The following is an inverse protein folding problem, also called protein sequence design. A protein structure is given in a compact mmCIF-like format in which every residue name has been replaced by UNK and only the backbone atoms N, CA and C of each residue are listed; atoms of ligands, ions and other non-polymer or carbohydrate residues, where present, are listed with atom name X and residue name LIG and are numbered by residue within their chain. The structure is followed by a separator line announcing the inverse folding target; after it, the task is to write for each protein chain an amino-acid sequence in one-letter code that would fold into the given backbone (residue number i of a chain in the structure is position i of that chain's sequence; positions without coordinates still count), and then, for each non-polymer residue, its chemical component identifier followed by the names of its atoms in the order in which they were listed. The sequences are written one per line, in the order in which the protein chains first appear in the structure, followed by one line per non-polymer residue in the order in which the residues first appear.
data_IF_433744559623
#
_entry.id   IF_433744559623
#
_cell.length_a   1.000
_cell.length_b   1.000
_cell.length_c   1.000
_cell.angle_alpha   90.00
_cell.angle_beta   90.00
_cell.angle_gamma   90.00
#
_symmetry.space_group_name_H-M   'P 1'
#
loop_
_entity.id
_entity.type
_entity.pdbx_description
1 polymer ?
#
# COMPACT_ATOMS: atom_id res chain seq x y z
N UNK A 1 -29.39 -8.52 3.94
CA UNK A 1 -27.98 -8.19 3.72
C UNK A 1 -28.31 -9.38 2.49
N UNK A 2 -27.79 -9.27 1.25
CA UNK A 2 -26.88 -10.40 0.24
C UNK A 2 -25.78 -10.74 0.67
N UNK A 3 -25.40 -11.78 0.97
CA UNK A 3 -24.14 -12.81 1.29
C UNK A 3 -23.33 -12.23 -0.31
N UNK A 4 -22.20 -11.75 -0.12
CA UNK A 4 -21.41 -11.25 -1.23
C UNK A 4 -20.39 -12.64 -1.49
N UNK A 5 -20.36 -13.05 -2.41
CA UNK A 5 -19.51 -14.08 -3.32
C UNK A 5 -17.99 -13.12 -3.96
N UNK A 6 -17.26 -13.54 -2.95
CA UNK A 6 -15.76 -13.01 -3.60
C UNK A 6 -14.63 -14.08 -3.91
N UNK A 7 -13.90 -14.28 -5.18
CA UNK A 7 -13.19 -14.75 -5.79
C UNK A 7 -12.03 -14.27 -5.60
N UNK A 8 -10.52 -14.62 -5.18
CA UNK A 8 -9.45 -13.96 -5.05
C UNK A 8 -8.42 -14.28 -6.05
N UNK A 9 -7.84 -13.47 -6.80
CA UNK A 9 -6.45 -13.73 -7.28
C UNK A 9 -5.50 -13.43 -6.96
N UNK A 10 -4.59 -14.31 -6.72
CA UNK A 10 -3.16 -13.77 -5.92
C UNK A 10 -3.50 -14.06 -4.48
N UNK A 11 -3.19 -15.35 -3.58
CA UNK A 11 -3.40 -16.12 -2.67
C UNK A 11 -2.10 -15.58 -1.86
N UNK A 12 -1.31 -14.41 -1.53
CA UNK A 12 -0.79 -13.84 -0.97
C UNK A 12 -0.89 -13.16 0.38
N UNK A 13 -0.19 -12.18 0.88
CA UNK A 13 -0.76 -12.04 2.03
C UNK A 13 -1.63 -10.66 1.99
N UNK A 14 -1.83 -10.26 0.87
CA UNK A 14 -2.88 -9.31 0.84
C UNK A 14 -4.44 -9.84 0.45
N UNK A 15 -4.05 -11.10 -0.75
CA UNK A 15 -5.14 -11.72 -1.08
C UNK A 15 -6.13 -12.25 0.04
N UNK A 16 -5.22 -12.94 1.17
CA UNK A 16 -5.19 -13.32 2.27
C UNK A 16 -6.56 -12.47 3.43
N UNK A 17 -5.91 -11.33 3.58
CA UNK A 17 -6.37 -10.46 4.19
C UNK A 17 -7.77 -9.76 3.89
N UNK A 18 -8.45 -9.61 2.27
CA UNK A 18 -9.28 -9.80 2.35
C UNK A 18 -10.47 -11.01 2.12
N UNK A 19 -9.97 -11.94 2.26
CA UNK A 19 -10.69 -13.18 2.40
C UNK A 19 -10.67 -13.20 4.32
N UNK A 20 -10.13 -12.95 4.55
CA UNK A 20 -10.57 -13.53 5.91
C UNK A 20 -11.74 -12.44 6.54
N UNK A 21 -11.78 -11.75 5.80
CA UNK A 21 -13.19 -11.13 6.41
C UNK A 21 -14.14 -11.78 6.32
N UNK A 22 -14.38 -13.01 5.26
CA UNK A 22 -15.55 -14.08 5.50
C UNK A 22 -15.21 -14.57 6.81
N UNK A 23 -14.25 -14.64 7.60
CA UNK A 23 -14.28 -15.11 8.34
C UNK A 23 -14.79 -15.03 9.52
N UNK A 24 -14.70 -13.68 9.79
CA UNK A 24 -15.21 -12.47 10.96
C UNK A 24 -16.56 -11.91 10.53
N UNK A 25 -17.08 -12.20 9.56
CA UNK A 25 -18.62 -11.17 8.92
C UNK A 25 -19.05 -12.52 7.99
N UNK A 26 -19.06 -13.70 8.24
CA UNK A 26 -19.42 -15.46 7.44
C UNK A 26 -20.63 -14.79 7.11
N UNK A 27 -21.83 -14.38 7.72
CA UNK A 27 -23.31 -13.62 7.24
C UNK A 27 -22.77 -12.50 5.97
N UNK A 28 -22.28 -11.78 6.32
CA UNK A 28 -21.83 -10.99 4.81
C UNK A 28 -21.25 -11.43 3.75
N UNK A 29 -20.07 -12.30 3.54
CA UNK A 29 -19.18 -12.99 2.73
C UNK A 29 -19.31 -13.88 3.24
N UNK A 30 -18.25 -14.56 1.85
CA UNK A 30 -18.13 -15.73 1.44
C UNK A 30 -17.12 -16.13 0.18
N UNK A 31 -15.94 -16.63 0.84
CA UNK A 31 -15.08 -17.04 -0.06
C UNK A 31 -15.68 -18.08 -1.35
N UNK A 32 -15.59 -17.91 -2.39
CA UNK A 32 -16.00 -18.80 -3.40
C UNK A 32 -15.48 -19.57 -4.32
N UNK A 33 -13.54 -18.79 -4.58
CA UNK A 33 -12.40 -19.43 -5.54
C UNK A 33 -11.64 -18.61 -4.64
N UNK A 34 -10.94 -19.72 -4.81
CA UNK A 34 -8.88 -18.98 -4.81
C UNK A 34 -8.43 -19.24 -6.06
N UNK A 35 -7.63 -18.64 -6.51
CA UNK A 35 -6.94 -18.48 -7.64
C UNK A 35 -5.76 -18.42 -7.94
N UNK A 36 -4.37 -19.11 -7.61
CA UNK A 36 -2.80 -18.78 -7.38
C UNK A 36 -2.13 -19.69 -8.27
N UNK A 37 -0.73 -19.81 -8.52
CA UNK A 37 -0.23 -21.00 -9.05
C UNK A 37 0.36 -21.62 -8.39
N UNK A 38 0.46 -21.77 -7.13
CA UNK A 38 1.11 -21.92 -6.55
C UNK A 38 0.00 -22.82 -5.16
N UNK A 39 0.42 -24.19 -5.40
CA UNK A 39 -0.26 -25.14 -5.07
C UNK A 39 -0.38 -25.18 -3.13
N UNK A 40 0.96 -24.85 -2.63
CA UNK A 40 1.04 -24.89 -1.41
C UNK A 40 -0.29 -23.94 -1.18
N UNK A 41 0.05 -22.76 -1.35
CA UNK A 41 -1.55 -21.24 -0.93
C UNK A 41 -2.62 -21.95 -1.35
N UNK A 42 -2.82 -22.59 -2.37
CA UNK A 42 -4.15 -23.45 -2.58
C UNK A 42 -4.99 -24.34 -1.59
N UNK A 43 -3.75 -24.94 -1.28
CA UNK A 43 -4.08 -26.24 -0.27
C UNK A 43 -4.39 -25.07 1.13
N UNK A 44 -3.25 -24.34 1.54
CA UNK A 44 -3.56 -23.40 2.78
C UNK A 44 -4.98 -22.71 2.58
N UNK A 45 -5.29 -22.05 1.58
CA UNK A 45 -7.18 -21.42 1.19
C UNK A 45 -8.05 -22.39 1.45
N UNK A 46 -8.02 -23.30 1.03
CA UNK A 46 -9.02 -24.90 0.91
C UNK A 46 -8.92 -25.35 2.70
N UNK A 47 -7.90 -25.39 3.60
CA UNK A 47 -8.21 -25.58 4.35
C UNK A 47 -8.54 -24.45 5.45
N UNK A 48 -8.38 -23.18 5.25
CA UNK A 48 -8.54 -21.89 6.23
C UNK A 48 -9.83 -21.64 5.85
N UNK A 49 -10.39 -21.56 4.60
CA UNK A 49 -12.43 -21.13 3.92
C UNK A 49 -13.23 -22.51 4.29
N UNK A 50 -12.81 -24.11 3.67
CA UNK A 50 -13.10 -24.93 3.98
C UNK A 50 -13.76 -25.38 2.39
N UNK A 51 -12.52 -24.86 1.34
CA UNK A 51 -13.39 -24.78 0.51
C UNK A 51 -12.93 -26.23 -0.26
N UNK A 52 -13.90 -26.63 -1.54
CA UNK A 52 -13.31 -28.18 -2.13
C UNK A 52 -12.52 -27.56 -3.59
N UNK A 53 -12.34 -28.93 -3.57
CA UNK A 53 -11.49 -28.75 -4.92
C UNK A 53 -11.73 -28.04 -6.13
N UNK A 54 -13.12 -28.26 -6.09
CA UNK A 54 -13.76 -27.24 -7.56
C UNK A 54 -13.78 -25.81 -7.11
N UNK A 55 -12.79 -25.45 -5.91
CA UNK A 55 -13.34 -23.70 -5.67
C UNK A 55 -11.78 -23.36 -5.57
N UNK A 56 -10.71 -24.12 -6.01
CA UNK A 56 -9.42 -23.75 -6.30
C UNK A 56 -8.80 -23.86 -7.42
N UNK A 57 -7.60 -22.96 -8.31
CA UNK A 57 -7.49 -23.00 -9.52
C UNK A 57 -6.62 -22.49 -9.86
N UNK A 58 -5.58 -22.94 -10.11
CA UNK A 58 -4.17 -22.12 -10.93
C UNK A 58 -3.85 -20.82 -12.09
N UNK A 59 -5.23 -20.71 -12.31
CA UNK A 59 -5.60 -19.86 -13.64
C UNK A 59 -6.63 -19.11 -13.49
N UNK A 60 -7.14 -17.79 -13.77
CA UNK A 60 -8.39 -17.39 -13.70
C UNK A 60 -9.25 -18.06 -14.78
N UNK A 61 -8.73 -18.27 -16.03
CA UNK A 61 -9.34 -18.91 -16.81
C UNK A 61 -9.94 -19.95 -16.92
N UNK A 62 -9.32 -21.27 -15.93
CA UNK A 62 -9.82 -22.47 -15.17
C UNK A 62 -11.28 -22.01 -14.37
N UNK A 63 -10.98 -20.86 -13.31
CA UNK A 63 -12.06 -20.45 -12.80
C UNK A 63 -13.13 -20.09 -13.56
N UNK A 64 -13.31 -19.14 -14.59
CA UNK A 64 -14.22 -18.81 -15.43
C UNK A 64 -14.59 -20.07 -16.29
N UNK A 65 -14.07 -20.90 -16.42
CA UNK A 65 -14.85 -22.20 -16.99
C UNK A 65 -15.11 -22.89 -16.36
N UNK A 66 -15.03 -23.36 -15.34
CA UNK A 66 -15.56 -24.24 -14.04
C UNK A 66 -17.26 -23.66 -13.86
N UNK A 67 -17.65 -21.95 -14.29
CA UNK A 67 -19.20 -21.37 -14.17
C UNK A 67 -19.18 -21.08 -13.18
N UNK A 68 -18.86 -21.04 -11.79
CA UNK A 68 -18.63 -20.51 -10.44
C UNK A 68 -18.92 -18.84 -10.35
N UNK A 69 -19.97 -18.46 -9.92
CA UNK A 69 -20.69 -17.02 -9.53
C UNK A 69 -19.46 -16.38 -8.92
N UNK A 70 -18.95 -14.86 -9.03
CA UNK A 70 -18.37 -14.29 -7.84
C UNK A 70 -19.46 -12.78 -8.02
N UNK A 71 -20.02 -12.00 -7.08
CA UNK A 71 -20.07 -11.26 -6.99
C UNK A 71 -18.98 -9.67 -7.39
N UNK A 72 -18.15 -10.12 -7.15
CA UNK A 72 -16.82 -9.32 -6.86
C UNK A 72 -15.45 -10.25 -6.61
N UNK A 73 -14.38 -9.95 -7.71
CA UNK A 73 -13.10 -10.72 -8.10
C UNK A 73 -12.01 -9.89 -7.45
N UNK A 74 -11.48 -10.32 -6.27
CA UNK A 74 -10.21 -9.47 -5.79
C UNK A 74 -8.48 -9.75 -6.60
N UNK A 75 -8.37 -8.76 -7.30
CA UNK A 75 -7.02 -8.99 -7.65
C UNK A 75 -5.84 -8.43 -7.03
N UNK A 76 -5.45 -9.39 -6.30
CA UNK A 76 -3.92 -9.12 -5.29
C UNK A 76 -3.16 -9.94 -5.77
N UNK A 77 -3.03 -9.96 -7.48
CA UNK A 77 -1.43 -10.30 -8.10
C UNK A 77 -0.32 -9.59 -7.60
N UNK A 78 0.82 -9.61 -7.99
CA UNK A 78 2.12 -8.97 -8.05
C UNK A 78 1.55 -7.79 -9.29
N UNK A 79 2.22 -6.72 -8.52
CA UNK A 79 1.82 -5.35 -9.24
C UNK A 79 2.08 -6.00 -11.08
N UNK A 80 3.06 -6.62 -11.49
CA UNK A 80 3.55 -6.92 -12.74
C UNK A 80 2.32 -7.52 -13.69
N UNK A 81 1.48 -8.33 -12.66
CA UNK A 81 0.61 -8.91 -13.81
C UNK A 81 -0.80 -8.09 -12.99
N UNK A 82 -1.05 -7.11 -12.64
CA UNK A 82 -2.41 -5.92 -12.13
C UNK A 82 -2.77 -5.89 -13.38
N UNK A 83 -2.21 -5.56 -14.76
CA UNK A 83 -3.05 -4.94 -16.10
C UNK A 83 -3.65 -6.17 -16.44
N UNK A 84 -2.72 -7.68 -16.63
CA UNK A 84 -3.46 -8.39 -17.89
C UNK A 84 -4.57 -9.08 -16.97
N UNK A 85 -4.75 -9.25 -15.39
CA UNK A 85 -5.28 -9.94 -14.81
C UNK A 85 -6.87 -8.99 -14.93
N UNK A 86 -6.56 -7.52 -14.86
CA UNK A 86 -7.69 -6.63 -14.34
C UNK A 86 -8.75 -6.77 -15.30
N UNK A 87 -7.74 -6.84 -17.13
CA UNK A 87 -8.16 -7.12 -18.38
C UNK A 87 -8.95 -8.05 -18.29
N UNK A 88 -8.22 -9.30 -17.74
CA UNK A 88 -9.39 -10.58 -18.27
C UNK A 88 -10.69 -10.13 -16.93
N UNK A 89 -10.48 -10.08 -15.84
CA UNK A 89 -11.39 -9.78 -14.44
C UNK A 89 -12.54 -9.13 -15.54
N UNK A 90 -12.28 -7.64 -16.03
CA UNK A 90 -13.24 -6.63 -16.69
C UNK A 90 -14.13 -7.62 -17.91
N UNK A 91 -13.32 -7.88 -18.66
CA UNK A 91 -13.93 -8.60 -19.82
C UNK A 91 -14.49 -9.89 -19.68
N UNK A 92 -14.43 -9.91 -18.37
CA UNK A 92 -15.31 -11.43 -18.25
C UNK A 92 -16.91 -10.82 -16.88
N UNK A 93 -17.15 -9.07 -17.09
CA UNK A 93 -17.92 -8.51 -16.39
C UNK A 93 -17.91 -8.76 -15.22
N UNK A 94 -16.70 -8.96 -14.78
CA UNK A 94 -17.11 -8.63 -12.53
C UNK A 94 -16.78 -7.56 -12.39
N UNK A 95 -17.03 -7.43 -10.89
CA UNK A 95 -16.46 -6.16 -10.10
C UNK A 95 -15.46 -6.35 -9.94
N UNK A 96 -14.76 -5.58 -9.53
CA UNK A 96 -13.18 -6.02 -9.39
C UNK A 96 -12.69 -5.05 -7.87
N UNK A 97 -11.81 -5.70 -7.28
CA UNK A 97 -10.94 -5.23 -5.94
C UNK A 97 -9.58 -5.30 -6.24
N UNK A 98 -8.89 -4.12 -6.60
CA UNK A 98 -7.57 -4.14 -7.29
C UNK A 98 -7.05 -3.58 -5.48
N UNK A 99 -5.45 -4.26 -5.69
CA UNK A 99 -4.72 -3.92 -4.86
C UNK A 99 -3.93 -2.85 -5.55
N UNK A 100 -3.20 -1.85 -4.80
CA UNK A 100 -2.22 -1.23 -5.51
C UNK A 100 -0.68 -1.16 -5.16
N UNK A 101 0.09 -0.70 -6.32
CA UNK A 101 -0.40 0.80 -7.17
C UNK A 101 -1.52 -0.27 -8.03
N UNK A 102 -2.45 0.48 -8.87
CA UNK A 102 -3.46 0.19 -9.74
C UNK A 102 -2.69 -0.46 -10.81
N UNK A 103 -1.96 -0.01 -11.82
CA UNK A 103 -0.67 -0.29 -12.79
C UNK A 103 0.14 0.75 -13.05
N UNK A 104 1.26 0.49 -13.35
CA UNK A 104 2.79 1.55 -13.03
C UNK A 104 2.54 2.57 -14.51
N UNK A 105 1.88 2.15 -15.75
CA UNK A 105 1.53 3.41 -17.01
C UNK A 105 0.35 3.48 -17.07
N UNK A 106 0.57 4.82 -17.64
CA UNK A 106 -0.24 5.88 -17.58
C UNK A 106 -2.02 5.24 -18.52
N UNK A 107 -1.02 4.82 -19.72
CA UNK A 107 -2.01 4.30 -20.91
C UNK A 107 -2.92 2.88 -20.38
N UNK A 108 -1.96 1.79 -19.18
CA UNK A 108 -2.57 1.15 -19.13
C UNK A 108 -4.37 1.36 -17.65
N UNK A 109 -3.77 2.26 -17.20
CA UNK A 109 -4.66 2.64 -16.47
C UNK A 109 -5.73 3.50 -16.83
N UNK A 110 -5.43 4.25 -18.14
CA UNK A 110 -6.34 4.60 -18.96
C UNK A 110 -7.50 3.61 -19.21
N UNK A 111 -6.86 2.56 -20.26
CA UNK A 111 -7.28 1.13 -20.13
C UNK A 111 -8.49 0.58 -19.31
N UNK A 112 -7.47 0.34 -18.77
CA UNK A 112 -8.58 -0.32 -17.56
C UNK A 112 -10.02 0.13 -17.17
N UNK A 113 -9.59 2.09 -16.71
CA UNK A 113 -11.06 2.50 -16.94
C UNK A 113 -11.89 2.76 -18.11
N UNK A 114 -11.64 2.62 -19.05
CA UNK A 114 -12.37 2.57 -20.35
C UNK A 114 -13.18 1.13 -20.56
N UNK A 115 -12.35 0.09 -20.10
CA UNK A 115 -12.76 -1.38 -19.99
C UNK A 115 -13.70 -1.75 -18.90
N UNK A 116 -13.50 -0.38 -17.93
CA UNK A 116 -14.25 -0.63 -16.81
C UNK A 116 -16.01 -0.28 -16.51
N UNK A 117 -15.94 0.67 -17.68
CA UNK A 117 -17.07 1.64 -17.89
C UNK A 117 -17.94 0.81 -19.26
N UNK A 118 -17.02 0.36 -20.39
CA UNK A 118 -17.80 -0.51 -21.05
C UNK A 118 -18.61 -1.40 -20.94
N UNK A 119 -17.58 -2.23 -19.63
CA UNK A 119 -18.53 -3.91 -19.36
C UNK A 119 -19.51 -3.37 -18.16
N UNK A 120 -19.69 -2.34 -17.65
CA UNK A 120 -19.91 -1.57 -16.29
C UNK A 120 -19.78 -2.40 -14.76
N UNK A 121 -18.30 -2.55 -14.94
CA UNK A 121 -17.86 -3.24 -13.87
C UNK A 121 -17.37 -1.90 -12.59
N UNK A 122 -17.79 -2.30 -11.75
CA UNK A 122 -17.51 -1.21 -10.37
C UNK A 122 -15.79 -1.49 -10.19
N UNK A 123 -14.91 -0.84 -9.86
CA UNK A 123 -13.52 -1.16 -9.51
C UNK A 123 -13.44 -0.44 -8.79
N UNK A 124 -12.95 -1.38 -7.34
CA UNK A 124 -13.16 -0.21 -6.03
C UNK A 124 -10.93 -1.05 -5.74
N UNK A 125 -10.47 0.28 -5.20
CA UNK A 125 -8.70 0.29 -5.16
C UNK A 125 -8.75 0.57 -3.66
N UNK A 126 -7.72 -0.36 -3.23
CA UNK A 126 -6.98 -0.89 -2.02
C UNK A 126 -6.30 0.47 -1.25
N UNK A 127 -7.13 1.46 -1.57
CA UNK A 127 -6.81 2.66 -0.67
C UNK A 127 -6.63 2.55 1.16
N UNK A 128 -6.76 1.82 1.49
CA UNK A 128 -6.80 1.32 3.08
C UNK A 128 -6.55 1.99 4.10
N UNK A 129 -5.69 3.64 3.61
CA UNK A 129 -5.40 4.58 4.95
C UNK A 129 -6.58 5.31 4.92
N UNK A 130 -7.44 5.63 4.16
CA UNK A 130 -8.27 6.97 4.24
C UNK A 130 -9.94 6.41 5.28
N UNK A 131 -9.33 4.59 5.30
CA UNK A 131 -10.24 3.68 6.42
C UNK A 131 -9.59 4.46 7.49
N UNK A 132 -8.67 4.91 7.77
CA UNK A 132 -7.82 5.09 9.18
C UNK A 132 -8.55 5.91 10.15
N UNK A 133 -9.14 5.99 11.72
CA UNK A 133 -9.89 6.46 12.04
C UNK A 133 -8.70 7.98 11.95
N UNK A 134 -7.31 7.66 11.83
CA UNK A 134 -6.88 9.08 12.07
C UNK A 134 -7.02 10.24 10.81
N UNK A 135 -7.02 9.55 9.43
CA UNK A 135 -7.19 10.30 8.16
C UNK A 135 -8.94 10.94 7.74
N UNK A 136 -9.34 9.46 8.29
CA UNK A 136 -11.05 9.67 8.57
C UNK A 136 -11.23 11.00 9.09
N UNK A 137 -10.97 11.15 10.30
CA UNK A 137 -11.26 12.33 11.05
C UNK A 137 -10.74 13.64 10.58
N UNK A 138 -9.39 13.71 10.08
CA UNK A 138 -8.94 14.98 9.53
C UNK A 138 -9.93 14.90 8.46
N UNK A 139 -10.20 14.41 7.58
CA UNK A 139 -10.75 14.60 6.27
C UNK A 139 -12.37 15.12 7.04
N UNK A 140 -13.12 14.42 8.16
CA UNK A 140 -14.37 15.09 8.36
C UNK A 140 -13.91 16.56 9.05
N UNK A 141 -13.15 17.13 9.67
CA UNK A 141 -12.72 18.32 9.90
C UNK A 141 -12.68 18.95 9.34
N UNK A 142 -12.39 18.65 7.73
CA UNK A 142 -11.69 19.53 6.32
C UNK A 142 -13.33 19.78 5.91
N UNK A 143 -14.33 18.48 5.82
CA UNK A 143 -15.50 18.60 5.33
C UNK A 143 -16.28 19.53 6.24
N UNK A 144 -16.21 19.63 7.31
CA UNK A 144 -16.94 20.24 8.43
C UNK A 144 -16.80 22.19 8.63
N UNK A 145 -15.53 22.21 7.46
CA UNK A 145 -14.42 23.53 7.14
C UNK A 145 -13.90 24.26 8.84
N UNK A 146 -13.92 22.86 9.28
CA UNK A 146 -12.65 23.49 10.70
C UNK A 146 -11.73 24.65 10.62
N UNK A 147 -11.08 24.12 9.18
CA UNK A 147 -9.33 24.65 8.90
C UNK A 147 -9.89 26.25 7.83
N UNK A 148 -11.25 25.98 7.43
CA UNK A 148 -11.35 26.67 6.36
C UNK A 148 -10.95 26.45 5.00
N UNK A 149 -10.24 27.25 4.10
CA UNK A 149 -9.59 27.09 2.82
C UNK A 149 -8.34 26.49 3.24
N UNK A 150 -7.70 25.50 2.68
CA UNK A 150 -6.42 24.71 2.94
C UNK A 150 -5.55 25.51 2.23
N UNK A 151 -4.20 26.41 2.34
CA UNK A 151 -3.59 26.70 1.90
C UNK A 151 -1.96 25.92 1.65
N UNK A 152 -1.86 25.19 2.55
CA UNK A 152 -0.36 24.37 2.41
C UNK A 152 -1.07 23.36 3.00
N UNK A 153 0.21 22.23 2.85
CA UNK A 153 0.15 20.75 3.10
C UNK A 153 1.36 19.86 3.29
N UNK A 154 2.01 19.65 4.36
CA UNK A 154 3.27 18.69 4.25
C UNK A 154 2.62 17.45 4.61
N UNK A 155 3.16 16.32 4.19
CA UNK A 155 3.52 14.74 4.37
C UNK A 155 4.44 14.25 4.35
N UNK A 156 5.06 13.59 5.05
CA UNK A 156 6.02 12.18 5.18
C UNK A 156 5.42 10.90 5.31
N UNK A 157 6.29 10.53 4.81
CA UNK A 157 6.65 8.81 4.87
C UNK A 157 7.72 8.55 5.49
N UNK A 158 8.09 7.95 6.29
CA UNK A 158 9.28 7.53 6.78
C UNK A 158 9.36 6.12 7.28
N UNK A 159 10.01 5.08 5.93
CA UNK A 159 9.91 3.80 5.76
C UNK A 159 11.05 3.19 6.60
N UNK A 160 10.60 2.37 7.96
CA UNK A 160 11.22 2.05 9.06
C UNK A 160 12.37 0.53 8.39
N UNK A 161 13.70 0.69 8.98
CA UNK A 161 15.04 0.50 8.17
C UNK A 161 14.60 -1.22 7.80
N UNK A 162 14.49 -1.75 8.53
CA UNK A 162 13.65 -3.64 8.36
C UNK A 162 13.18 -3.85 7.27
N UNK A 163 12.29 -2.59 7.31
CA UNK A 163 10.88 -2.78 6.14
C UNK A 163 11.40 -2.48 4.68
N UNK A 164 12.13 -1.67 5.02
CA UNK A 164 12.99 -0.71 3.82
C UNK A 164 14.26 -2.07 3.05
N UNK A 165 14.72 -2.32 3.93
CA UNK A 165 15.31 -3.90 3.72
C UNK A 165 14.82 -4.93 3.15
N UNK A 166 13.83 -5.42 3.61
CA UNK A 166 13.05 -6.71 3.23
C UNK A 166 12.32 -6.82 2.15
N UNK A 167 11.83 -5.05 1.46
CA UNK A 167 11.10 -4.65 0.68
C UNK A 167 11.55 -4.68 -0.31
N UNK A 168 12.15 -3.34 -0.30
CA UNK A 168 13.28 -2.40 -1.34
C UNK A 168 14.52 -2.46 -1.49
N UNK A 169 15.33 -3.55 -0.65
CA UNK A 169 16.84 -3.51 -0.99
C UNK A 169 17.03 -5.20 -1.32
N UNK A 170 16.09 -6.40 -0.73
CA UNK A 170 16.62 -7.71 -0.91
C UNK A 170 14.87 -8.08 -1.49
N UNK A 171 14.00 -7.35 -1.31
CA UNK A 171 12.76 -7.75 -1.68
C UNK A 171 12.15 -7.98 -2.72
N UNK A 172 11.20 -7.91 -3.24
CA UNK A 172 10.31 -7.90 -4.52
C UNK A 172 10.54 -6.76 -5.14
N UNK A 173 10.24 -5.92 -4.17
CA UNK A 173 10.38 -4.38 -4.85
C UNK A 173 11.59 -3.70 -5.29
N UNK A 174 13.10 -4.64 -5.26
CA UNK A 174 14.25 -3.89 -4.98
C UNK A 174 14.49 -3.05 -6.55
N UNK A 175 13.83 -3.45 -7.50
CA UNK A 175 14.43 -2.97 -8.65
C UNK A 175 12.98 -2.18 -9.84
N UNK A 176 13.00 -1.11 -10.35
CA UNK A 176 12.10 -0.87 -10.86
C UNK A 176 11.53 -1.38 -11.94
N UNK A 177 12.79 -2.16 -12.82
CA UNK A 177 12.36 -3.44 -14.26
C UNK A 177 11.82 -4.22 -13.58
N UNK A 178 12.55 -4.84 -12.59
CA UNK A 178 11.99 -6.25 -12.15
C UNK A 178 10.20 -6.03 -11.75
N UNK A 179 10.31 -5.10 -10.57
CA UNK A 179 8.56 -4.93 -9.84
C UNK A 179 8.02 -4.15 -10.81
N UNK A 180 8.39 -3.01 -12.19
CA UNK A 180 7.66 -2.81 -12.58
C UNK A 180 6.76 -1.22 -12.25
N UNK A 181 7.82 -1.13 -10.88
CA UNK A 181 7.43 -0.02 -10.03
C UNK A 181 8.01 1.11 -9.32
N UNK A 182 8.64 2.51 -9.14
CA UNK A 182 9.27 2.97 -8.35
C UNK A 182 8.42 3.04 -6.98
N UNK A 183 9.55 3.32 -5.80
CA UNK A 183 8.79 2.95 -4.96
C UNK A 183 7.66 4.32 -4.32
N UNK A 184 7.97 5.11 -5.25
CA UNK A 184 6.79 6.32 -4.74
C UNK A 184 5.56 5.86 -5.44
N UNK A 185 5.65 4.74 -6.09
CA UNK A 185 4.20 4.44 -7.10
C UNK A 185 3.89 2.92 -5.54
N UNK A 186 4.89 2.09 -5.47
CA UNK A 186 4.88 0.59 -4.72
C UNK A 186 4.43 0.68 -3.46
N UNK A 187 4.95 2.15 -2.66
CA UNK A 187 4.71 2.92 -1.65
C UNK A 187 4.00 3.73 -1.21
N UNK A 188 4.47 4.56 -1.58
CA UNK A 188 3.49 5.96 -1.52
C UNK A 188 2.46 6.74 -2.29
N UNK A 189 1.97 5.46 -2.75
CA UNK A 189 0.58 5.76 -3.78
C UNK A 189 -0.71 5.85 -2.51
N UNK A 190 -0.09 5.38 -1.40
CA UNK A 190 -1.54 5.92 -0.50
C UNK A 190 -1.20 7.22 0.39
N UNK A 191 0.33 7.25 0.09
CA UNK A 191 -0.14 9.36 0.39
C UNK A 191 -0.54 9.70 -0.59
N UNK A 192 0.36 9.83 -1.71
CA UNK A 192 -0.10 10.62 -2.92
C UNK A 192 -2.06 10.41 -3.24
N UNK A 193 -2.30 9.53 -2.77
CA UNK A 193 -4.02 8.96 -2.92
C UNK A 193 -4.51 10.47 -1.95
N UNK A 194 -3.76 10.12 -0.54
CA UNK A 194 -4.31 10.72 0.59
C UNK A 194 -4.28 12.57 0.41
N UNK A 195 -3.12 12.57 -0.65
CA UNK A 195 -3.11 14.02 -1.00
C UNK A 195 -4.31 14.78 -1.66
N UNK A 196 -4.41 14.22 -2.47
CA UNK A 196 -5.55 14.09 -3.55
C UNK A 196 -6.89 14.24 -2.59
N UNK A 197 -7.02 13.10 -1.83
CA UNK A 197 -8.68 12.79 -1.07
C UNK A 197 -8.72 14.40 -0.23
N UNK A 198 -7.69 14.56 0.07
CA UNK A 198 -7.61 15.22 1.66
C UNK A 198 -8.05 17.12 0.58
N UNK A 199 -7.18 17.00 -0.06
CA UNK A 199 -7.63 17.99 -1.29
C UNK A 199 -8.39 17.90 -2.40
N UNK A 200 -9.56 16.98 -2.30
CA UNK A 200 -10.76 16.95 -3.48
C UNK A 200 -11.40 18.05 -3.62
N UNK A 201 -11.35 19.30 -3.32
CA UNK A 201 -12.17 20.33 -3.70
C UNK A 201 -11.49 21.17 -4.85
N UNK A 202 -10.08 20.47 -5.20
CA UNK A 202 -8.96 21.31 -5.82
C UNK A 202 -7.96 20.32 -6.99
N UNK A 203 -7.70 20.64 -8.35
CA UNK A 203 -6.97 19.23 -8.71
C UNK A 203 -5.61 20.25 -9.00
N UNK A 204 -4.60 18.83 -8.33
CA UNK A 204 -3.02 19.06 -8.93
C UNK A 204 -2.98 19.95 -10.01
N UNK A 205 -2.14 20.54 -10.72
CA UNK A 205 -1.60 20.79 -11.83
C UNK A 205 -0.69 20.94 -12.54
N UNK A 206 0.48 20.78 -11.30
CA UNK A 206 1.90 20.58 -12.19
C UNK A 206 2.72 19.87 -10.91
N UNK A 207 3.73 19.06 -10.96
CA UNK A 207 4.60 18.66 -9.80
C UNK A 207 6.12 18.71 -10.32
N UNK A 208 6.75 18.75 -9.36
CA UNK A 208 8.07 18.76 -9.06
C UNK A 208 9.04 17.62 -8.17
N UNK A 209 9.85 17.01 -8.64
CA UNK A 209 10.45 15.71 -7.92
C UNK A 209 11.86 15.51 -8.11
N UNK A 210 12.48 15.24 -6.88
CA UNK A 210 13.73 14.74 -7.03
C UNK A 210 14.17 13.88 -6.06
N UNK A 211 15.05 12.88 -6.45
CA UNK A 211 15.12 11.52 -5.57
C UNK A 211 16.27 11.31 -6.15
N UNK A 212 17.01 10.33 -4.69
CA UNK A 212 18.11 9.73 -5.02
C UNK A 212 18.60 8.36 -4.14
N UNK A 213 19.48 7.31 -4.66
CA UNK A 213 19.51 6.28 -4.02
C UNK A 213 21.14 6.70 -3.47
N UNK A 214 21.03 6.76 -1.92
CA UNK A 214 22.32 7.19 -1.07
C UNK A 214 23.10 6.00 -0.42
N UNK A 215 22.23 5.16 0.39
CA UNK A 215 22.64 4.55 0.91
C UNK A 215 23.24 3.35 0.73
N UNK A 216 22.05 2.79 0.36
CA UNK A 216 22.67 1.27 -0.21
C UNK A 216 23.07 0.93 -1.66
N UNK A 217 24.46 1.18 -1.96
CA UNK A 217 24.83 0.82 -3.30
C UNK A 217 26.09 0.65 -3.11
N UNK A 218 26.86 -0.28 -4.30
CA UNK A 218 28.00 -0.54 -4.33
C UNK A 218 29.23 0.38 -3.54
N UNK A 219 29.00 1.45 -3.76
CA UNK A 219 29.78 2.15 -4.11
C UNK A 219 30.21 2.80 -1.91
N UNK A 220 29.20 2.50 -1.66
CA UNK A 220 28.98 2.48 -0.26
C UNK A 220 29.41 0.84 1.08
N UNK A 221 29.73 -0.24 0.04
CA UNK A 221 29.84 -1.59 0.61
C UNK A 221 31.46 -1.29 1.56
N UNK A 222 31.19 -1.68 2.49
CA UNK A 222 32.56 -1.43 3.65
C UNK A 222 33.53 -2.65 2.69
N UNK A 223 34.68 -1.75 2.86
CA UNK A 223 35.93 -2.65 2.44
C UNK A 223 36.33 -4.05 3.49
N UNK A 224 36.12 -4.66 2.76
CA UNK A 224 36.47 -6.29 3.35
C UNK A 224 34.97 -7.20 3.46
N UNK A 225 33.76 -6.67 3.27
CA UNK A 225 32.37 -7.11 3.51
C UNK A 225 32.42 -7.96 2.33
N UNK A 226 31.94 -9.27 2.65
CA UNK A 226 30.88 -10.31 1.99
C UNK A 226 30.31 -10.15 1.00
N UNK A 227 29.67 -10.74 -0.18
CA UNK A 227 28.95 -10.98 -0.51
C UNK A 227 27.31 -11.59 0.41
N UNK A 228 27.22 -12.11 1.46
CA UNK A 228 26.69 -12.63 2.07
C UNK A 228 26.52 -12.01 3.82
N UNK A 229 26.04 -11.73 4.57
CA UNK A 229 25.77 -11.10 6.03
C UNK A 229 26.23 -13.04 7.08
N UNK A 230 26.25 -13.99 6.54
CA UNK A 230 25.92 -15.13 7.37
C UNK A 230 27.93 -15.46 7.43
N UNK A 231 28.83 -15.01 6.49
CA UNK A 231 29.86 -14.84 6.98
C UNK A 231 30.74 -13.71 6.51
N UNK A 232 30.22 -12.51 7.09
CA UNK A 232 30.89 -11.36 6.89
C UNK A 232 31.20 -10.84 8.14
N UNK A 233 32.73 -10.57 8.23
CA UNK A 233 33.25 -9.99 9.38
C UNK A 233 32.81 -8.71 10.23
N UNK A 234 31.68 -7.99 9.43
CA UNK A 234 30.89 -6.95 10.29
C UNK A 234 29.80 -7.62 10.53
N UNK A 235 29.27 -8.70 10.47
CA UNK A 235 27.86 -8.75 10.83
C UNK A 235 27.24 -8.42 12.19
N UNK A 236 27.89 -8.54 12.91
CA UNK A 236 27.23 -8.47 14.35
C UNK A 236 27.10 -6.45 14.85
N UNK A 237 27.93 -5.81 13.65
CA UNK A 237 28.30 -4.15 14.30
C UNK A 237 27.01 -3.49 12.95
N UNK A 238 26.99 -4.49 11.70
CA UNK A 238 26.22 -3.86 10.79
C UNK A 238 24.67 -3.87 10.89
N UNK A 239 23.71 -2.28 11.04
CA UNK A 239 22.47 -2.26 10.78
C UNK A 239 21.93 -3.23 10.04
N UNK A 240 22.34 -2.98 9.05
CA UNK A 240 21.59 -3.60 8.10
C UNK A 240 21.83 -5.46 7.56
N UNK A 241 22.50 -5.65 8.85
CA UNK A 241 22.50 -6.99 9.15
C UNK A 241 21.23 -8.13 8.47
N UNK A 242 21.18 -9.35 7.75
CA UNK A 242 20.16 -10.01 7.92
C UNK A 242 20.20 -11.31 8.51
N UNK A 243 21.31 -10.88 9.32
CA UNK A 243 21.48 -12.29 10.35
C UNK A 243 20.95 -11.80 11.53
N UNK A 244 20.78 -10.41 11.71
CA UNK A 244 20.86 -9.80 12.85
C UNK A 244 19.11 -9.10 12.56
N UNK A 245 18.53 -9.10 11.59
CA UNK A 245 17.48 -8.64 11.53
C UNK A 245 16.77 -9.76 11.07
N UNK A 246 16.71 -11.13 9.95
CA UNK A 246 15.69 -11.98 9.92
C UNK A 246 16.12 -13.10 10.78
N UNK A 247 17.18 -13.58 10.79
CA UNK A 247 18.20 -14.62 11.32
C UNK A 247 17.44 -14.52 12.96
N UNK A 248 17.90 -13.46 13.58
CA UNK A 248 17.79 -13.67 15.35
C UNK A 248 16.47 -12.89 15.66
N UNK A 249 16.20 -11.78 15.03
CA UNK A 249 14.73 -11.19 14.87
C UNK A 249 13.47 -11.35 14.61
N UNK A 250 13.86 -12.14 13.45
CA UNK A 250 12.54 -12.67 12.60
C UNK A 250 11.38 -11.25 11.94
N UNK A 251 12.88 -10.06 11.81
CA UNK A 251 11.91 -9.40 11.20
C UNK A 251 11.50 -9.02 10.25
N UNK A 252 9.95 -9.01 9.57
CA UNK A 252 9.35 -9.43 7.87
C UNK A 252 8.75 -10.74 7.52
N UNK A 253 8.58 -11.45 8.81
CA UNK A 253 8.91 -13.01 8.37
C UNK A 253 7.91 -13.25 6.89
N UNK A 254 6.74 -12.87 7.26
CA UNK A 254 5.74 -12.90 5.41
C UNK A 254 6.29 -12.45 4.16
N UNK A 255 7.44 -11.62 4.40
CA UNK A 255 8.37 -11.36 3.08
C UNK A 255 9.39 -12.36 3.42
N UNK A 256 10.02 -12.45 3.55
CA UNK A 256 11.69 -13.03 4.08
C UNK A 256 11.26 -14.87 3.91
N UNK A 257 10.13 -15.47 4.48
CA UNK A 257 9.93 -17.03 4.55
C UNK A 257 9.45 -17.34 3.40
N UNK A 258 8.66 -16.23 3.17
CA UNK A 258 7.14 -16.48 1.82
C UNK A 258 7.98 -18.05 0.63
N UNK A 259 8.54 -17.60 0.45
CA UNK A 259 8.91 -18.82 -0.74
C UNK A 259 9.29 -20.22 -0.45
N UNK A 260 9.46 -20.38 1.50
CA UNK A 260 9.48 -21.59 1.97
C UNK A 260 8.29 -22.42 1.73
N UNK A 261 7.07 -21.97 1.16
CA UNK A 261 5.90 -22.40 1.25
C UNK A 261 5.78 -23.62 2.65
N UNK A 262 5.36 -22.73 3.51
CA UNK A 262 5.74 -23.56 4.98
C UNK A 262 4.68 -22.32 6.46
N UNK A 263 4.41 -23.30 6.91
CA UNK A 263 4.16 -21.73 8.36
C UNK A 263 5.49 -21.51 9.23
N UNK A 264 5.11 -20.12 9.41
CA UNK A 264 6.18 -19.27 9.91
C UNK A 264 6.93 -19.84 11.03
N UNK A 265 5.71 -20.44 11.82
CA UNK A 265 6.40 -21.20 13.41
C UNK A 265 6.74 -22.47 12.75
N UNK A 266 6.82 -22.79 11.72
CA UNK A 266 7.16 -24.60 11.40
C UNK A 266 8.76 -24.26 11.04
N UNK A 267 8.74 -23.00 10.53
CA UNK A 267 10.33 -22.81 9.54
C UNK A 267 11.73 -23.44 11.04
N UNK A 268 12.27 -24.04 10.88
CA UNK A 268 13.56 -24.45 11.79
C UNK A 268 14.82 -23.05 11.77
N UNK A 269 15.14 -23.05 12.75
CA UNK A 269 16.76 -22.43 12.34
C UNK A 269 17.25 -22.44 11.75
N UNK A 270 17.87 -23.77 11.43
CA UNK A 270 18.53 -23.98 10.21
C UNK A 270 18.27 -24.33 8.60
N UNK A 271 16.43 -23.69 8.57
CA UNK A 271 16.30 -23.99 7.70
C UNK A 271 16.45 -22.33 7.58
N UNK A 272 16.05 -21.38 7.99
CA UNK A 272 16.22 -20.22 8.05
C UNK A 272 17.67 -19.82 7.32
N UNK A 273 18.64 -20.46 8.33
CA UNK A 273 19.69 -20.29 7.88
C UNK A 273 20.06 -20.50 6.74
N UNK A 274 19.61 -21.97 5.98
CA UNK A 274 20.48 -22.93 5.27
C UNK A 274 19.66 -21.47 4.15
N UNK A 275 18.57 -20.75 4.37
CA UNK A 275 17.87 -20.00 2.83
C UNK A 275 18.93 -19.04 2.83
N UNK A 276 18.94 -18.09 3.75
CA UNK A 276 20.05 -16.84 3.79
C UNK A 276 21.30 -16.92 3.41
N UNK A 277 21.58 -18.40 3.54
CA UNK A 277 23.06 -18.68 2.75
C UNK A 277 22.93 -18.63 1.24
N UNK A 278 22.22 -18.73 0.72
CA UNK A 278 21.98 -19.09 -0.83
C UNK A 278 20.47 -17.57 -1.31
N UNK A 279 20.13 -17.55 -1.01
CA UNK A 279 18.52 -16.07 -1.02
C UNK A 279 18.85 -15.04 -0.98
N UNK A 280 18.95 -14.09 -1.78
CA UNK A 280 19.09 -12.53 -1.68
C UNK A 280 18.82 -12.09 -0.75
N UNK A 281 17.68 -12.34 -0.02
CA UNK A 281 17.68 -11.86 1.50
C UNK A 281 18.74 -12.18 2.37
N UNK A 282 19.90 -12.67 2.09
CA UNK A 282 21.11 -12.98 2.80
C UNK A 282 22.01 -12.06 2.56
N UNK A 283 21.82 -11.84 1.22
CA UNK A 283 22.93 -10.85 0.73
C UNK A 283 23.40 -9.50 1.36
N UNK A 284 24.43 -9.20 1.12
CA UNK A 284 25.34 -7.64 1.72
C UNK A 284 23.89 -6.52 1.08
N UNK A 285 23.13 -6.00 1.83
CA UNK A 285 22.20 -4.66 1.29
C UNK A 285 22.91 -3.63 0.18
N UNK A 286 24.47 -3.50 0.60
CA UNK A 286 25.14 -2.54 -0.03
C UNK A 286 24.86 -3.41 -1.77
N UNK A 287 24.81 -4.45 -1.96
CA UNK A 287 25.52 -5.56 -3.55
C UNK A 287 24.11 -6.59 -3.51
N UNK A 288 22.82 -5.53 -3.58
CA UNK A 288 21.64 -6.43 -3.67
C UNK A 288 21.03 -6.42 -5.45
N UNK A 289 22.12 -5.43 -6.43
CA UNK A 289 21.66 -5.20 -7.40
C UNK A 289 20.16 -4.46 -7.85
N UNK A 290 19.96 -3.54 -6.74
CA UNK A 290 18.63 -3.13 -7.13
C UNK A 290 18.45 -1.35 -7.85
N UNK A 291 17.92 -1.21 -7.94
CA UNK A 291 18.19 0.87 -8.24
C UNK A 291 16.90 1.67 -7.77
N UNK A 292 16.10 0.70 -6.67
CA UNK A 292 15.34 1.74 -5.78
C UNK A 292 16.16 2.89 -4.76
N UNK A 293 15.19 4.09 -5.48
CA UNK A 293 16.03 5.36 -4.71
C UNK A 293 15.49 5.00 -2.70
N UNK A 294 15.70 5.89 -2.51
CA UNK A 294 15.85 5.54 -0.48
C UNK A 294 15.62 7.17 -0.09
N UNK A 295 15.14 7.51 -0.30
CA UNK A 295 14.80 9.64 -0.45
C UNK A 295 14.15 10.09 -1.66
N UNK A 296 13.18 10.87 -1.73
CA UNK A 296 12.37 11.57 -2.64
C UNK A 296 11.51 12.43 -1.60
N UNK A 297 12.08 13.75 -2.62
CA UNK A 297 10.71 14.91 -2.15
C UNK A 297 9.91 15.33 -3.85
N UNK A 298 8.97 15.43 -3.27
CA UNK A 298 7.75 15.92 -4.52
C UNK A 298 6.83 17.01 -4.07
N UNK A 299 6.58 18.46 -5.23
CA UNK A 299 6.04 19.27 -5.13
C UNK A 299 5.24 19.50 -5.63
N UNK A 300 4.24 19.44 -5.37
CA UNK A 300 2.45 19.77 -5.95
C UNK A 300 2.10 21.08 -6.04
N UNK A 301 1.60 21.59 -6.68
CA UNK A 301 0.97 22.96 -7.20
C UNK A 301 -0.55 22.40 -7.48
N UNK A 302 -1.66 22.59 -6.96
CA UNK A 302 -2.68 22.90 -6.96
C UNK A 302 -3.25 24.60 -8.28
N UNK A 303 -4.82 24.13 -8.73
CA UNK A 303 -5.05 24.77 -9.74
C UNK A 303 -5.59 26.35 -8.81
N UNK A 304 -6.09 26.12 -7.66
CA UNK A 304 -6.09 27.30 -6.79
C UNK A 304 -5.46 27.97 -5.92
N UNK A 305 -3.85 27.36 -5.98
CA UNK A 305 -3.17 28.04 -5.37
C UNK A 305 -2.34 27.66 -3.97
N UNK A 306 -2.97 26.35 -3.36
CA UNK A 306 -2.61 25.38 -2.50
C UNK A 306 -1.15 24.93 -2.84
N UNK A 307 -0.27 24.23 -2.00
CA UNK A 307 1.17 23.72 -2.59
C UNK A 307 1.21 22.88 -1.22
N UNK A 308 1.15 21.45 -2.14
CA UNK A 308 1.90 20.24 -1.12
C UNK A 308 3.14 19.67 -0.91
N UNK A 309 3.71 19.52 0.11
CA UNK A 309 5.07 18.94 -0.01
C UNK A 309 5.17 17.72 0.64
N UNK A 310 5.70 16.79 -0.28
CA UNK A 310 5.81 15.49 0.25
C UNK A 310 7.19 15.21 0.48
N UNK A 311 7.52 14.33 1.44
CA UNK A 311 9.04 13.56 1.69
C UNK A 311 9.07 12.83 1.98
N UNK A 312 9.42 11.08 1.11
CA UNK A 312 10.05 9.59 1.38
C UNK A 312 10.99 9.79 2.08
N UNK A 313 11.28 9.30 3.27
CA UNK A 313 12.77 8.75 3.71
C UNK A 313 12.98 7.22 3.89
N UNK A 314 13.58 6.27 3.53
CA UNK A 314 13.74 5.34 3.84
C UNK A 314 14.85 4.82 4.68
N UNK A 315 14.63 3.78 5.55
CA UNK A 315 16.24 3.53 6.37
C UNK A 315 15.61 4.30 7.57
N UNK A 316 14.62 4.87 8.10
CA UNK A 316 14.21 5.16 9.42
C UNK A 316 14.71 4.54 10.25
N UNK A 317 14.34 5.05 12.28
CA UNK A 317 14.46 3.99 13.15
C UNK A 317 13.44 3.72 13.37
N UNK A 318 11.86 4.16 12.99
CA UNK A 318 10.81 3.78 13.16
C UNK A 318 10.20 4.06 11.91
N UNK A 319 8.22 3.15 11.70
CA UNK A 319 7.59 3.74 10.51
C UNK A 319 7.28 5.31 11.48
N UNK A 320 7.05 6.28 10.34
CA UNK A 320 6.34 7.24 10.74
C UNK A 320 5.37 8.03 9.81
N UNK A 321 4.66 8.41 9.80
CA UNK A 321 3.37 9.37 8.70
C UNK A 321 3.15 10.58 9.62
N UNK A 322 3.55 11.60 9.23
CA UNK A 322 3.80 12.60 9.40
C UNK A 322 2.42 13.42 9.11
N UNK A 323 1.66 14.52 9.15
CA UNK A 323 1.14 15.52 7.97
C UNK A 323 0.82 16.96 9.37
N UNK A 324 1.02 17.85 8.53
CA UNK A 324 0.50 19.28 8.38
C UNK A 324 -0.05 19.99 7.64
N UNK A 325 -1.53 20.65 7.89
CA UNK A 325 -2.12 20.99 6.87
C UNK A 325 -2.37 22.18 7.77
N UNK A 326 -2.32 23.48 6.78
CA UNK A 326 -2.35 24.79 7.53
C UNK A 326 -3.57 25.14 6.28
N UNK A 327 -5.06 25.48 6.92
CA UNK A 327 -5.97 26.32 6.21
C UNK A 327 -6.15 28.00 7.02
N UNK A 328 -7.20 28.14 6.28
CA UNK A 328 -7.64 29.99 6.71
C UNK A 328 -8.02 30.35 7.89
N UNK A 329 -8.41 29.07 8.65
CA UNK A 329 -9.47 28.86 10.31
C UNK A 329 -8.76 28.19 11.18
N UNK A 330 -7.74 27.58 10.57
CA UNK A 330 -7.26 26.32 11.55
C UNK A 330 -6.25 25.81 10.84
N UNK A 331 -5.02 25.04 11.85
CA UNK A 331 -4.33 23.48 11.20
C UNK A 331 -4.16 22.75 12.07
N UNK A 332 -4.03 21.37 11.40
CA UNK A 332 -3.73 20.26 11.95
C UNK A 332 -2.47 19.78 12.05
N UNK A 333 -1.60 19.29 12.54
CA UNK A 333 -0.36 18.36 12.96
C UNK A 333 -0.75 17.18 13.72
N UNK A 334 -0.12 15.84 13.37
CA UNK A 334 0.28 14.65 13.82
C UNK A 334 0.80 13.56 13.54
N UNK A 335 1.12 12.88 13.99
CA UNK A 335 1.53 11.31 13.41
C UNK A 335 0.46 10.29 13.52
N UNK A 336 -0.18 9.60 12.42
CA UNK A 336 -1.01 8.26 12.17
C UNK A 336 -0.36 7.65 12.83
N UNK A 337 0.85 7.12 13.44
CA UNK A 337 1.49 6.11 14.50
C UNK A 337 1.44 6.07 16.05
N UNK A 338 1.04 7.28 16.22
CA UNK A 338 0.86 7.44 17.46
C UNK A 338 -1.03 8.22 18.01
N UNK A 339 -1.82 7.70 16.64
CA UNK A 339 -3.01 8.07 16.81
C UNK A 339 -4.03 9.12 17.44
N UNK A 340 -3.24 10.22 16.89
CA UNK A 340 -3.69 11.33 17.58
C UNK A 340 -3.20 12.26 16.91
N UNK A 341 -3.60 13.96 16.61
CA UNK A 341 -3.54 15.40 16.27
C UNK A 341 -3.76 15.87 17.06
N UNK A 342 -3.14 17.44 16.66
CA UNK A 342 -3.20 18.58 17.19
C UNK A 342 -3.87 19.39 16.43
N UNK A 343 -5.00 20.16 16.46
CA UNK A 343 -5.95 21.08 16.01
C UNK A 343 -5.40 22.57 16.67
N UNK A 344 -5.16 23.58 15.95
CA UNK A 344 -5.38 24.60 16.39
C UNK A 344 -5.82 25.21 15.87
N UNK A 345 -6.44 26.68 16.26
CA UNK A 345 -7.11 27.71 15.39
C UNK A 345 -6.13 29.32 16.46
N UNK A 346 -6.68 30.35 15.80
CA UNK A 346 -5.85 31.64 15.98
C UNK A 346 -6.98 32.25 17.06
N UNK A 347 -5.91 32.67 18.43
CA UNK A 347 -7.05 33.55 19.51
C UNK A 347 -6.89 34.83 18.94
N UNK A 348 -7.70 35.29 18.87
CA UNK A 348 -7.34 36.72 18.68
C UNK A 348 -7.72 37.98 19.91
N UNK A 349 -7.77 36.79 21.03
CA UNK A 349 -8.21 38.04 21.74
C UNK A 349 -6.92 37.86 22.79
N UNK A 350 -6.12 37.09 22.38
CA UNK A 350 -4.67 37.25 22.86
C UNK A 350 -3.57 37.07 22.00
N UNK A 351 -3.74 37.08 20.81
CA UNK A 351 -2.83 37.00 19.39
C UNK A 351 -1.68 36.37 20.18
N UNK A 352 -2.37 34.91 20.17
CA UNK A 352 -1.96 33.84 20.27
C UNK A 352 -2.73 32.23 19.98
N UNK A 353 -2.80 31.01 20.28
CA UNK A 353 -3.70 30.00 19.45
C UNK A 353 -4.39 29.09 20.55
N UNK A 354 -5.25 28.53 20.43
CA UNK A 354 -6.07 27.45 21.20
C UNK A 354 -5.82 26.17 21.00
N UNK A 355 -5.71 25.63 21.82
CA UNK A 355 -5.08 24.04 20.66
C UNK A 355 -5.86 23.48 21.62
N UNK A 356 -6.08 21.67 20.99
CA UNK A 356 -7.09 21.06 21.30
C UNK A 356 -6.47 19.09 20.75
N UNK A 357 -5.88 18.26 21.45
CA UNK A 357 -5.47 17.21 20.84
C UNK A 357 -6.58 16.48 20.64
N UNK A 358 -6.94 15.80 19.75
CA UNK A 358 -8.09 14.50 19.13
C UNK A 358 -7.00 13.56 19.21
N UNK A 359 -7.42 12.60 20.01
CA UNK A 359 -6.84 11.14 20.12
C UNK A 359 -7.85 10.48 19.58
N UNK A 360 -7.60 9.22 18.66
CA UNK A 360 -8.64 8.82 17.64
C UNK A 360 -7.84 6.63 18.18
N UNK A 361 -7.17 6.97 18.95
CA UNK A 361 -6.59 5.52 19.51
C UNK A 361 -7.57 4.81 19.93
N UNK A 362 -8.84 5.10 20.51
CA UNK A 362 -10.23 4.25 21.17
C UNK A 362 -10.59 4.09 19.94
N UNK A 363 -10.67 4.41 18.24
CA UNK A 363 -11.56 4.31 17.21
C UNK A 363 -10.81 2.91 16.25
N UNK A 364 -9.42 2.86 16.57
CA UNK A 364 -8.66 1.91 16.11
C UNK A 364 -9.67 0.89 16.57
N UNK A 365 -10.01 -0.13 14.96
CA UNK A 365 -9.96 -1.37 15.38
C UNK A 365 -9.23 -2.32 15.25
N UNK A 366 -8.35 -2.86 16.48
CA UNK A 366 -7.30 -3.62 16.78
C UNK A 366 -7.98 -4.90 16.56
N UNK A 367 -8.07 -5.45 15.38
CA UNK A 367 -8.43 -6.85 14.98
C UNK A 367 -7.06 -7.58 14.19
N UNK A 368 -6.39 -8.02 15.61
CA UNK A 368 -5.14 -8.83 15.29
C UNK A 368 -5.24 -9.53 14.27
N UNK A 369 -5.91 -10.01 13.32
CA UNK A 369 -6.44 -10.98 12.03
C UNK A 369 -6.11 -9.88 10.66
N UNK A 370 -5.99 -9.04 10.97
CA UNK A 370 -6.49 -8.01 10.00
C UNK A 370 -5.21 -6.77 9.29
N UNK A 371 -4.13 -7.40 9.60
CA UNK A 371 -2.69 -6.74 9.33
C UNK A 371 -2.75 -5.74 9.98
N UNK A 372 -2.02 -4.34 9.43
CA UNK A 372 -1.67 -3.33 9.91
C UNK A 372 -2.89 -1.95 9.14
N UNK A 373 -2.33 -1.02 9.03
CA UNK A 373 -3.35 0.04 8.48
C UNK A 373 -3.97 0.74 9.52
N UNK A 374 -3.56 0.52 11.10
CA UNK A 374 -4.97 1.22 11.70
C UNK A 374 -6.16 0.26 11.53
N UNK A 375 -6.27 -0.61 10.75
CA UNK A 375 -8.23 -0.90 10.51
C UNK A 375 -8.73 -0.60 9.65
N UNK A 376 -7.91 -0.05 8.88
CA UNK A 376 -8.11 0.26 7.21
C UNK A 376 -8.72 -0.74 6.44
N UNK A 377 -7.83 -2.03 6.47
CA UNK A 377 -7.85 -3.22 5.75
C UNK A 377 -9.48 -3.90 5.92
N UNK A 378 -10.09 -3.87 6.93
CA UNK A 378 -11.46 -4.06 7.87
C UNK A 378 -12.16 -3.04 7.14
N UNK A 379 -12.04 -2.13 7.28
CA UNK A 379 -13.29 -0.69 6.35
C UNK A 379 -13.24 -1.14 5.71
N UNK A 380 -12.15 -1.27 4.26
CA UNK A 380 -12.69 -0.80 3.05
C UNK A 380 -13.26 -2.76 2.87
N UNK A 381 -13.22 -3.28 3.54
CA UNK A 381 -14.13 -4.80 3.25
C UNK A 381 -15.47 -4.21 3.57
N UNK A 382 -15.48 -3.76 4.69
CA UNK A 382 -17.00 -3.11 5.24
C UNK A 382 -17.78 -2.39 4.03
N UNK A 383 -17.07 -1.27 3.73
CA UNK A 383 -18.04 -0.60 2.86
C UNK A 383 -18.11 -1.29 1.18
N UNK A 384 -16.95 -2.29 0.89
CA UNK A 384 -17.68 -2.98 -0.50
C UNK A 384 -18.20 -3.36 -0.24
N UNK A 385 -18.88 -4.42 1.03
CA UNK A 385 -19.95 -5.35 1.34
C UNK A 385 -21.38 -4.34 1.34
N UNK A 386 -21.30 -3.04 1.65
CA UNK A 386 -22.53 -2.03 1.60
C UNK A 386 -22.83 -1.78 0.31
N UNK A 387 -21.68 -1.24 -0.14
CA UNK A 387 -21.99 -0.71 -1.59
C UNK A 387 -22.46 -1.68 -2.63
N UNK A 388 -22.24 -2.94 -2.42
CA UNK A 388 -22.69 -4.02 -3.53
C UNK A 388 -23.86 -5.03 -2.91
N UNK A 389 -24.67 -4.00 -1.48
CA UNK A 389 -25.69 -3.92 -1.06
C UNK A 389 -27.07 -3.02 -1.49
N UNK A 390 -26.38 -2.14 -1.92
CA UNK A 390 -26.85 -1.21 -2.23
C UNK A 390 -27.18 -0.27 -1.26
N UNK A 391 -26.26 -0.22 -0.12
CA UNK A 391 -26.05 0.26 1.48
C UNK A 391 -25.33 1.56 1.26
N UNK A 392 -25.26 2.55 2.29
CA UNK A 392 -25.02 3.82 2.09
C UNK A 392 -23.32 3.53 2.80
N UNK A 393 -22.46 4.24 2.85
CA UNK A 393 -21.04 3.91 2.42
C UNK A 393 -20.59 4.99 3.31
N UNK A 394 -19.20 4.68 3.38
CA UNK A 394 -18.28 5.98 4.22
C UNK A 394 -17.89 6.70 2.81
N UNK A 395 -17.22 8.14 3.33
CA UNK A 395 -16.50 8.72 2.51
C UNK A 395 -14.97 8.77 2.02
N UNK A 396 -14.76 7.53 2.45
CA UNK A 396 -13.44 6.60 2.36
C UNK A 396 -13.19 5.85 1.17
N UNK A 397 -14.65 5.63 1.09
CA UNK A 397 -14.80 4.32 -0.29
C UNK A 397 -13.89 4.95 -1.45
N UNK A 398 -13.34 4.08 -2.45
CA UNK A 398 -12.47 4.02 -3.45
C UNK A 398 -12.89 3.43 -4.56
N UNK A 399 -13.26 4.68 -5.71
CA UNK A 399 -13.38 3.74 -6.48
C UNK A 399 -12.64 3.92 -7.79
N UNK A 400 -11.86 3.53 -8.81
CA UNK A 400 -10.78 3.72 -9.72
C UNK A 400 -10.96 5.23 -10.41
N UNK A 401 -11.81 5.64 -10.50
CA UNK A 401 -11.88 7.40 -11.05
C UNK A 401 -11.27 7.92 -9.94
N UNK A 402 -11.71 8.07 -8.99
CA UNK A 402 -11.06 8.72 -7.62
C UNK A 402 -9.74 8.52 -7.43
N UNK A 403 -8.82 7.08 -7.81
CA UNK A 403 -7.44 6.83 -7.79
C UNK A 403 -6.66 7.40 -8.71
N UNK A 404 -7.22 8.05 -9.95
CA UNK A 404 -6.52 8.10 -11.28
C UNK A 404 -5.73 9.44 -11.20
N UNK A 405 -6.79 10.52 -9.93
CA UNK A 405 -5.97 11.72 -10.00
C UNK A 405 -3.95 11.09 -9.51
N UNK A 406 -4.45 10.73 -8.04
CA UNK A 406 -3.06 10.37 -7.70
C UNK A 406 -1.58 9.10 -8.51
N UNK A 407 -2.40 8.51 -9.06
CA UNK A 407 -1.68 7.74 -10.21
C UNK A 407 -0.96 8.90 -11.30
N UNK A 408 -1.48 9.64 -11.48
CA UNK A 408 -1.12 10.62 -12.55
C UNK A 408 0.03 11.61 -11.84
N UNK A 409 -0.69 12.00 -10.60
CA UNK A 409 0.05 12.50 -10.00
C UNK A 409 1.62 12.08 -9.54
N UNK A 410 1.87 10.89 -9.41
CA UNK A 410 2.87 10.07 -9.48
C UNK A 410 3.87 9.29 -10.71
N UNK A 411 3.01 9.59 -11.98
CA UNK A 411 3.78 9.10 -13.16
C UNK A 411 3.90 10.99 -13.31
N UNK A 412 3.56 11.84 -13.30
CA UNK A 412 4.18 13.28 -13.32
C UNK A 412 5.41 13.53 -12.71
N UNK A 413 5.47 12.97 -11.13
CA UNK A 413 6.53 13.15 -10.08
C UNK A 413 7.48 12.21 -10.58
N UNK A 414 7.40 11.34 -11.33
CA UNK A 414 8.53 10.00 -11.63
C UNK A 414 9.24 10.74 -13.27
N UNK A 415 8.50 11.56 -14.07
CA UNK A 415 8.64 12.03 -15.17
C UNK A 415 9.89 13.05 -14.84
N UNK A 416 9.10 13.87 -13.50
CA UNK A 416 9.97 15.38 -13.05
C UNK A 416 11.02 14.47 -12.60
N UNK A 417 11.61 13.58 -11.75
CA UNK A 417 12.38 12.96 -11.29
C UNK A 417 13.47 12.47 -12.40
N UNK A 418 13.14 12.31 -13.18
CA UNK A 418 14.02 11.67 -14.59
C UNK A 418 14.46 12.38 -15.39
N UNK A 419 13.48 13.40 -15.82
CA UNK A 419 13.69 14.69 -16.67
C UNK A 419 14.63 15.90 -16.31
N UNK A 420 14.39 16.21 -14.95
CA UNK A 420 15.02 17.22 -14.05
C UNK A 420 13.98 18.32 -14.23
N UNK A 421 12.73 18.03 -14.48
CA UNK A 421 11.64 19.36 -14.99
C UNK A 421 10.59 19.71 -14.46
N UNK A 422 9.98 20.21 -14.43
CA UNK A 422 8.17 20.92 -13.67
C UNK A 422 7.41 19.88 -15.03
N UNK A 423 6.91 19.27 -14.35
CA UNK A 423 5.70 18.38 -15.21
C UNK A 423 4.63 18.72 -14.64
N UNK A 424 3.68 19.47 -16.16
CA UNK A 424 2.21 19.36 -15.80
C UNK A 424 1.42 18.11 -15.81
N UNK A 425 0.36 18.00 -15.26
CA UNK A 425 -0.43 17.39 -14.92
C UNK A 425 -2.08 17.64 -15.51
N UNK A 426 -1.90 16.23 -16.66
CA UNK A 426 -3.43 16.55 -17.94
C UNK A 426 -4.35 15.20 -17.32
#
# INVERSE_FOLDING_TARGET
MKKIKLAVVGYGNRGQVYADYSLDEPEEMEVVAVIDPNEYKLKVARERYKLSEKQVFTSFSAFLASGLEADIVANATMEQLHYQTAVEILKSKHNMLIEKPIVAKKDELTEIYRLANENGCKVFVCHVLRYSPFYKTIKMMIEDGKLGEITSMEMNEHVWLPHYLSSYVRGKWRSEEECTSPILLAKCCHDMDLICWLNADSKPTRVSSFAHRRIYNPQNKPKGATDYCYNCPFEKDCDSSAMNLNYRHDTMPFLVWDSLNKPYNEITAEERLEFLKKDIYGKCAYDCGGDIVDRQNVIVDFEDGRVVAFTLSCASCRPDRYIHIVGTKGEIEGKLEEHRFIYRTYDKENVSYKEEIIDVSKKVVNRAKYGGHCGGDYGIMHDLVRYLNGEETSSSITFLHDSMASHFLVYGAEESRKTGSIVELK
#
